data_IF_583116265783
#
_entry.id   IF_583116265783
#
_cell.length_a   1.000
_cell.length_b   1.000
_cell.length_c   1.000
_cell.angle_alpha   90.00
_cell.angle_beta   90.00
_cell.angle_gamma   90.00
#
_symmetry.space_group_name_H-M   'P 1'
#
loop_
_entity.id
_entity.type
_entity.pdbx_description
1 polymer ?
#
# COMPACT_ATOMS: atom_id res chain seq x y z
N UNK A 1 -13.70 14.61 -13.67
CA UNK A 1 -12.16 13.66 -12.72
C UNK A 1 -13.14 12.00 -12.90
N UNK A 2 -12.47 11.24 -13.19
CA UNK A 2 -13.59 9.84 -12.92
C UNK A 2 -13.06 9.58 -11.47
N UNK A 3 -13.55 9.66 -10.49
CA UNK A 3 -13.38 8.53 -9.34
C UNK A 3 -13.40 7.48 -9.22
N UNK A 4 -12.50 6.39 -9.35
CA UNK A 4 -12.90 5.09 -9.29
C UNK A 4 -14.46 4.59 -8.84
N UNK A 5 -14.82 4.03 -9.26
CA UNK A 5 -16.44 3.95 -9.70
C UNK A 5 -16.43 2.68 -8.43
N UNK A 6 -15.76 2.36 -7.67
CA UNK A 6 -15.05 0.85 -6.75
C UNK A 6 -14.54 1.74 -5.28
N UNK A 7 -15.06 1.16 -4.47
CA UNK A 7 -14.62 1.53 -2.85
C UNK A 7 -12.71 1.16 -3.24
N UNK A 8 -12.46 1.83 -2.48
CA UNK A 8 -10.93 2.46 -2.38
C UNK A 8 -10.50 2.30 -1.06
N UNK A 9 -9.49 1.01 -0.97
CA UNK A 9 -8.64 1.06 0.30
C UNK A 9 -7.25 0.94 -0.07
N UNK A 10 -6.51 2.26 0.66
CA UNK A 10 -5.46 1.98 0.80
C UNK A 10 -4.70 1.29 2.03
N UNK A 11 -3.79 0.30 1.32
CA UNK A 11 -2.84 -0.80 2.19
C UNK A 11 -1.74 -0.28 2.96
N UNK A 12 -1.72 -0.33 4.41
CA UNK A 12 -0.80 0.06 4.87
C UNK A 12 0.53 -1.27 4.90
N UNK A 13 1.63 -0.80 5.35
CA UNK A 13 2.98 -1.92 5.34
C UNK A 13 2.50 -3.25 6.52
N UNK A 14 1.96 -2.49 7.68
CA UNK A 14 1.68 -3.25 8.68
C UNK A 14 0.26 -4.63 8.01
N UNK A 15 -0.43 -4.44 6.88
CA UNK A 15 -1.60 -5.54 6.67
C UNK A 15 -0.83 -6.18 5.45
N UNK A 16 0.21 -5.43 4.91
CA UNK A 16 0.82 -6.19 3.86
C UNK A 16 2.10 -7.00 4.05
N UNK A 17 2.93 -6.89 5.87
CA UNK A 17 3.88 -7.65 5.82
C UNK A 17 3.73 -8.84 6.34
N UNK A 18 2.02 -9.08 6.57
CA UNK A 18 1.26 -10.67 6.86
C UNK A 18 1.39 -10.84 5.94
N UNK A 19 1.55 -12.63 5.45
CA UNK A 19 1.51 -12.78 4.23
C UNK A 19 -0.24 -13.18 4.32
N UNK A 20 -1.16 -13.73 5.52
CA UNK A 20 -2.46 -14.02 5.68
C UNK A 20 -3.47 -13.33 5.18
N UNK A 21 -2.72 -11.72 6.24
CA UNK A 21 -3.92 -10.64 5.74
C UNK A 21 -3.82 -10.49 4.21
N UNK A 22 -2.30 -10.17 3.93
CA UNK A 22 -2.40 -9.83 2.32
C UNK A 22 -3.00 -10.29 1.37
N UNK A 23 -2.79 -11.63 1.46
CA UNK A 23 -2.94 -13.11 1.02
C UNK A 23 -4.71 -12.42 0.66
N UNK A 24 -5.54 -12.83 1.77
CA UNK A 24 -7.01 -12.63 1.31
C UNK A 24 -7.04 -11.20 1.19
N UNK A 25 -6.35 -10.05 1.22
CA UNK A 25 -6.86 -8.45 0.71
C UNK A 25 -6.24 -9.00 -0.91
N UNK A 26 -5.85 -9.13 -1.43
CA UNK A 26 -5.23 -9.50 -2.55
C UNK A 26 -6.46 -10.41 -3.50
N UNK A 27 -6.98 -11.52 -2.68
CA UNK A 27 -7.89 -12.69 -3.06
C UNK A 27 -9.20 -11.39 -3.45
N UNK A 28 -9.63 -10.73 -2.26
CA UNK A 28 -10.49 -9.88 -2.61
C UNK A 28 -10.49 -8.65 -3.70
N UNK A 29 -9.84 -8.53 -3.58
CA UNK A 29 -9.05 -7.14 -4.60
C UNK A 29 -9.37 -7.91 -6.26
N UNK A 30 -8.93 -9.25 -6.55
CA UNK A 30 -8.63 -10.02 -7.80
C UNK A 30 -10.16 -10.00 -8.14
N UNK A 31 -11.16 -10.15 -7.28
CA UNK A 31 -12.65 -9.76 -7.76
C UNK A 31 -13.18 -9.16 -8.28
N UNK A 32 -12.73 -8.04 -7.53
CA UNK A 32 -12.94 -6.35 -8.16
C UNK A 32 -13.79 -5.90 -7.56
N UNK A 33 -14.03 -6.37 -6.79
CA UNK A 33 -15.13 -5.86 -5.33
C UNK A 33 -14.38 -4.28 -4.74
N UNK A 34 -13.41 -3.99 -4.71
CA UNK A 34 -12.69 -2.89 -4.38
C UNK A 34 -11.43 -2.72 -4.67
N UNK A 35 -10.48 -1.79 -4.62
CA UNK A 35 -9.81 -1.24 -5.61
C UNK A 35 -8.69 -1.10 -4.57
N UNK A 36 -7.45 -1.80 -4.19
CA UNK A 36 -6.50 -1.82 -3.33
C UNK A 36 -5.27 -0.95 -4.07
N UNK A 37 -5.09 0.12 -3.14
CA UNK A 37 -4.03 0.60 -3.64
C UNK A 37 -2.78 0.73 -2.64
N UNK A 38 -1.69 1.53 -2.76
CA UNK A 38 -0.75 1.87 -1.69
C UNK A 38 0.44 2.62 -2.53
N UNK A 39 1.45 3.02 -1.77
CA UNK A 39 2.93 3.97 -2.35
C UNK A 39 3.96 2.77 -2.39
N UNK A 40 4.83 3.34 -3.49
CA UNK A 40 6.11 2.60 -3.23
C UNK A 40 7.08 2.16 -1.82
N UNK A 41 6.76 3.74 -1.29
CA UNK A 41 7.29 3.50 0.24
C UNK A 41 6.68 2.60 1.33
N UNK A 42 5.34 2.27 0.79
CA UNK A 42 4.90 1.32 1.85
C UNK A 42 5.41 0.12 1.46
N UNK A 43 5.65 -0.40 0.14
CA UNK A 43 6.42 -1.51 -0.68
C UNK A 43 7.65 -1.77 -0.18
N UNK A 44 8.72 -0.79 0.03
CA UNK A 44 9.74 -0.79 0.81
C UNK A 44 9.65 -1.16 2.14
N UNK A 45 8.87 -0.81 2.79
CA UNK A 45 8.49 -0.43 4.34
C UNK A 45 8.26 -2.04 4.58
N UNK A 46 7.32 -2.90 4.04
CA UNK A 46 7.08 -4.03 4.22
C UNK A 46 8.16 -4.97 3.69
N UNK A 47 8.41 -5.10 2.81
CA UNK A 47 9.73 -5.80 2.21
C UNK A 47 11.12 -5.71 3.14
N UNK A 48 11.33 -4.61 3.74
CA UNK A 48 12.41 -4.49 4.11
C UNK A 48 12.02 -5.00 5.71
N UNK A 49 11.09 -4.46 6.59
CA UNK A 49 10.90 -5.20 7.13
C UNK A 49 10.60 -6.97 7.30
N UNK A 50 10.44 -7.36 6.71
CA UNK A 50 9.99 -8.69 6.65
C UNK A 50 11.60 -9.19 5.95
N UNK A 51 12.17 -8.89 5.12
CA UNK A 51 13.65 -9.22 4.82
C UNK A 51 14.74 -8.81 6.24
N UNK A 52 14.53 -8.05 6.79
CA UNK A 52 15.10 -8.32 8.39
C UNK A 52 14.69 -9.11 9.59
N UNK A 53 13.08 -9.46 9.50
CA UNK A 53 12.65 -10.38 10.73
C UNK A 53 12.79 -11.79 10.38
N UNK A 54 13.20 -11.93 8.81
CA UNK A 54 13.10 -13.28 8.43
C UNK A 54 15.06 -13.79 8.12
N UNK A 55 15.76 -12.78 8.20
CA UNK A 55 17.50 -12.66 8.51
C UNK A 55 17.35 -13.35 6.68
N UNK A 56 16.57 -12.90 5.68
CA UNK A 56 16.88 -13.11 4.10
C UNK A 56 17.24 -11.79 3.34
N UNK A 57 17.90 -11.39 2.30
CA UNK A 57 17.45 -10.64 1.41
C UNK A 57 16.41 -9.79 1.25
N UNK A 58 16.32 -8.99 1.07
CA UNK A 58 14.90 -8.11 0.08
C UNK A 58 14.59 -8.75 -0.80
N UNK A 59 15.52 -9.06 -2.33
CA UNK A 59 15.11 -9.34 -3.49
C UNK A 59 14.13 -10.90 -3.13
N UNK A 60 14.81 -11.42 -1.99
CA UNK A 60 13.63 -12.91 -2.25
C UNK A 60 12.50 -12.66 -1.48
N UNK A 61 11.84 -11.77 -1.54
CA UNK A 61 10.05 -11.20 -1.37
C UNK A 61 9.85 -10.09 -2.45
N UNK A 62 10.53 -9.72 -3.53
CA UNK A 62 10.11 -9.25 -4.48
C UNK A 62 9.42 -9.60 -5.41
N UNK A 63 9.76 -10.81 -5.60
CA UNK A 63 8.51 -11.53 -6.22
C UNK A 63 7.45 -11.64 -6.25
N UNK A 64 6.95 -11.98 -4.63
CA UNK A 64 5.88 -11.52 -4.11
C UNK A 64 4.99 -10.38 -4.05
N UNK A 65 6.21 -9.65 -4.34
CA UNK A 65 5.54 -7.83 -4.36
C UNK A 65 5.33 -7.70 -5.97
N UNK A 66 5.86 -7.82 -6.87
CA UNK A 66 5.57 -8.00 -8.39
C UNK A 66 4.25 -8.77 -8.30
N UNK A 67 4.16 -10.28 -8.32
CA UNK A 67 2.61 -10.68 -8.00
C UNK A 67 1.63 -9.78 -7.74
N UNK A 68 1.64 -9.47 -6.63
CA UNK A 68 0.35 -8.11 -5.48
C UNK A 68 0.30 -7.15 -6.73
N UNK A 69 1.09 -6.69 -7.71
CA UNK A 69 1.36 -5.38 -8.53
C UNK A 69 0.64 -5.71 -9.77
N UNK A 70 0.36 -6.78 -10.08
CA UNK A 70 -0.28 -7.92 -11.07
C UNK A 70 -1.52 -8.00 -10.92
N UNK A 71 -1.55 -8.84 -9.20
CA UNK A 71 -3.25 -8.61 -9.22
C UNK A 71 -4.06 -7.36 -8.91
N UNK A 72 -3.45 -6.08 -9.09
CA UNK A 72 -3.84 -5.21 -8.68
C UNK A 72 -3.16 -3.75 -9.13
N UNK A 73 -4.19 -3.92 -11.10
CA UNK A 73 -2.91 -2.75 -11.93
C UNK A 73 -3.05 -1.38 -11.69
N UNK A 74 -4.01 -0.82 -10.62
CA UNK A 74 -3.70 0.43 -10.53
C UNK A 74 -3.92 0.27 -8.77
N UNK A 75 -2.82 -0.21 -8.59
CA UNK A 75 -2.19 0.01 -6.66
C UNK A 75 -1.58 1.37 -6.92
N UNK A 76 -0.81 1.71 -7.69
CA UNK A 76 0.65 2.72 -7.03
C UNK A 76 -0.36 4.21 -6.89
N UNK A 77 -0.21 4.55 -6.20
CA UNK A 77 -0.44 5.90 -5.65
C UNK A 77 0.48 6.82 -5.72
N UNK A 78 1.21 7.81 -6.83
CA UNK A 78 2.95 7.91 -7.10
C UNK A 78 3.04 8.73 -5.79
N UNK A 79 4.52 8.90 -5.89
CA UNK A 79 5.00 9.86 -4.50
C UNK A 79 4.70 10.96 -4.93
N UNK A 80 4.30 12.06 -5.93
CA UNK A 80 4.28 13.21 -6.82
C UNK A 80 2.85 13.51 -6.27
N UNK A 81 2.07 12.84 -5.90
CA UNK A 81 0.74 13.37 -5.37
C UNK A 81 0.52 13.37 -4.28
N UNK A 82 1.21 12.87 -3.48
CA UNK A 82 1.05 12.96 -1.91
C UNK A 82 2.31 13.69 -1.63
N UNK A 83 3.35 14.02 -1.62
CA UNK A 83 4.59 14.18 -1.28
C UNK A 83 4.31 15.58 -0.61
N UNK A 84 3.30 16.24 -1.09
CA UNK A 84 3.18 17.90 -0.76
C UNK A 84 2.56 17.91 0.55
N UNK A 85 1.67 17.16 0.64
CA UNK A 85 0.33 16.92 1.62
C UNK A 85 1.09 16.12 2.74
N UNK A 86 2.24 15.34 3.00
CA UNK A 86 2.70 14.52 3.94
C UNK A 86 3.52 15.46 5.23
N UNK A 87 3.95 16.41 4.90
CA UNK A 87 4.25 17.44 5.77
C UNK A 87 3.64 18.47 6.38
N UNK A 88 2.11 18.62 5.78
CA UNK A 88 0.88 19.24 6.46
C UNK A 88 0.28 18.51 7.53
N UNK A 89 0.55 17.44 7.27
CA UNK A 89 0.12 15.93 8.35
C UNK A 89 0.46 16.28 9.78
N UNK A 90 -0.62 16.28 10.86
CA UNK A 90 -0.45 15.86 12.28
C UNK A 90 -0.37 14.63 12.88
N UNK A 91 0.37 13.74 12.64
CA UNK A 91 -0.42 12.59 13.48
C UNK A 91 0.73 12.13 14.50
N UNK A 92 0.35 11.31 15.57
CA UNK A 92 1.08 11.38 16.81
C UNK A 92 2.20 10.09 16.25
N UNK A 93 2.04 9.42 15.08
CA UNK A 93 3.50 8.67 14.70
C UNK A 93 3.99 9.84 13.68
N UNK A 94 5.15 9.68 13.37
CA UNK A 94 4.83 10.66 12.11
C UNK A 94 5.56 10.12 10.70
N UNK A 95 5.45 8.22 11.12
CA UNK A 95 5.81 7.27 10.26
C UNK A 95 4.24 7.29 9.36
N UNK A 96 3.22 7.35 9.97
CA UNK A 96 2.24 6.78 9.58
C UNK A 96 1.48 8.24 8.49
N UNK A 97 2.23 9.29 8.50
CA UNK A 97 1.69 10.44 7.65
C UNK A 97 2.06 10.11 6.34
N UNK A 98 3.12 9.58 5.41
CA UNK A 98 2.93 9.32 3.73
C UNK A 98 1.88 8.58 3.81
N UNK A 99 1.13 7.54 4.73
CA UNK A 99 0.17 6.35 4.49
C UNK A 99 -0.69 7.14 4.17
N UNK A 100 -1.20 8.17 5.16
CA UNK A 100 -2.63 8.62 4.96
C UNK A 100 -2.22 10.00 4.09
N UNK A 101 -1.27 10.80 3.92
CA UNK A 101 -1.14 11.75 2.55
C UNK A 101 -1.24 10.37 1.39
N UNK A 102 -1.03 9.80 1.31
CA UNK A 102 -1.09 8.62 0.10
C UNK A 102 -3.01 8.25 0.12
N UNK A 103 -2.85 7.77 1.28
CA UNK A 103 -4.42 7.60 1.22
C UNK A 103 -5.65 9.07 0.56
N UNK A 104 -5.37 10.53 1.33
CA UNK A 104 -5.47 11.31 1.01
C UNK A 104 -5.37 11.36 -0.49
N UNK A 105 -4.55 11.65 -1.35
CA UNK A 105 -3.93 11.45 -2.71
C UNK A 105 -5.10 10.64 -3.58
N UNK A 106 -4.62 9.54 -3.09
CA UNK A 106 -5.53 8.38 -3.68
C UNK A 106 -6.78 8.89 -3.96
N UNK A 107 -7.51 9.48 -3.16
CA UNK A 107 -8.73 9.47 -2.87
C UNK A 107 -9.40 7.87 -2.15
N UNK A 108 -8.99 7.48 -1.32
CA UNK A 108 -9.27 6.31 -0.34
C UNK A 108 -10.46 6.52 0.68
N UNK A 109 -11.74 5.69 0.25
CA UNK A 109 -12.56 5.52 1.31
C UNK A 109 -12.49 4.86 3.05
N UNK A 110 -11.30 4.04 2.77
CA UNK A 110 -10.38 3.45 4.09
C UNK A 110 -8.76 3.59 3.88
N UNK A 111 -7.93 3.26 5.43
CA UNK A 111 -7.06 2.59 5.76
C UNK A 111 -7.05 1.91 6.10
#
# INVERSE_FOLDING_TARGET
MAGNNRYTALLDANVLYSVAISDALMEVAATGIYAAKWSRQVDEEWVRNLAKNKGRPEIDFHTRRDLMHDVCPDWEVPEEAWMLIEPSLQLPDVNDRHVLAAAIAGHADSI
#
